data_IF_750825409820
#
_entry.id   IF_750825409820
#
_cell.length_a   1.000
_cell.length_b   1.000
_cell.length_c   1.000
_cell.angle_alpha   90.00
_cell.angle_beta   90.00
_cell.angle_gamma   90.00
#
_symmetry.space_group_name_H-M   'P 1'
#
loop_
_entity.id
_entity.type
_entity.pdbx_description
1 polymer ?
#
# COMPACT_ATOMS: atom_id res chain seq x y z
N UNK A 1 8.65 -3.64 -9.70
CA UNK A 1 7.09 -4.01 -9.53
C UNK A 1 6.47 -3.54 -10.50
N UNK A 2 6.36 -4.11 -11.35
CA UNK A 2 5.67 -3.92 -12.52
C UNK A 2 4.25 -3.59 -12.80
N UNK A 3 3.42 -2.76 -13.74
CA UNK A 3 2.29 -2.07 -13.76
C UNK A 3 1.25 -3.00 -14.11
N UNK A 4 0.07 -3.04 -13.90
CA UNK A 4 -1.06 -3.53 -14.70
C UNK A 4 -1.41 -3.09 -15.71
N UNK A 5 -1.79 -2.99 -16.80
CA UNK A 5 -2.06 -3.01 -18.30
C UNK A 5 -3.51 -3.41 -18.21
N UNK A 6 -4.51 -2.39 -18.66
CA UNK A 6 -5.77 -3.14 -19.41
C UNK A 6 -5.71 -3.43 -20.89
N UNK A 7 -4.54 -3.75 -21.55
CA UNK A 7 -4.66 -4.50 -22.66
C UNK A 7 -4.72 -5.61 -22.46
N UNK A 8 -5.27 -6.64 -23.48
CA UNK A 8 -5.40 -7.81 -24.18
C UNK A 8 -4.23 -8.47 -24.57
N UNK A 9 -3.24 -9.10 -23.87
CA UNK A 9 -2.32 -9.48 -25.19
C UNK A 9 -2.86 -10.98 -25.78
N UNK A 10 -2.40 -10.79 -27.00
CA UNK A 10 -2.63 -12.37 -27.58
C UNK A 10 -1.60 -13.67 -27.54
N UNK A 11 -2.20 -14.72 -27.66
CA UNK A 11 -0.89 -15.71 -27.56
C UNK A 11 -0.09 -15.83 -28.50
N UNK A 12 1.37 -15.83 -28.15
CA UNK A 12 2.91 -16.23 -29.26
C UNK A 12 2.60 -17.37 -30.27
N UNK A 13 1.84 -18.64 -29.52
CA UNK A 13 1.67 -20.19 -30.02
C UNK A 13 2.94 -20.57 -29.56
N UNK A 14 3.12 -21.86 -29.95
CA UNK A 14 4.29 -23.09 -29.75
C UNK A 14 5.69 -23.03 -30.86
N UNK A 15 5.92 -22.11 -31.33
CA UNK A 15 7.19 -21.54 -32.39
C UNK A 15 7.93 -21.12 -31.24
N UNK A 16 9.36 -21.99 -31.48
CA UNK A 16 10.09 -21.81 -30.52
C UNK A 16 10.38 -22.47 -29.37
N UNK A 17 9.24 -22.80 -28.55
CA UNK A 17 9.16 -23.49 -27.52
C UNK A 17 9.86 -25.08 -27.62
N UNK A 18 9.67 -25.52 -26.31
CA UNK A 18 10.48 -27.01 -25.94
C UNK A 18 9.36 -27.72 -25.65
N UNK A 19 8.79 -28.66 -26.05
CA UNK A 19 7.88 -29.70 -25.90
C UNK A 19 8.48 -30.74 -24.48
N UNK A 20 7.54 -30.65 -23.93
CA UNK A 20 7.44 -31.56 -22.28
C UNK A 20 7.12 -32.56 -21.87
N UNK A 21 5.91 -32.74 -22.62
CA UNK A 21 4.56 -33.51 -22.87
C UNK A 21 3.96 -33.57 -23.90
N UNK A 22 3.68 -35.00 -24.29
CA UNK A 22 2.66 -35.01 -25.68
C UNK A 22 1.77 -36.02 -24.89
N UNK A 23 0.46 -36.05 -25.13
CA UNK A 23 -0.52 -36.97 -24.93
C UNK A 23 -0.71 -37.33 -23.75
N UNK A 24 -0.84 -36.94 -22.85
CA UNK A 24 -0.96 -36.74 -21.58
C UNK A 24 -2.55 -36.17 -20.97
N UNK A 25 -2.96 -37.52 -20.33
CA UNK A 25 -4.23 -37.76 -19.97
C UNK A 25 -4.75 -36.85 -18.27
N UNK A 26 -3.72 -37.27 -17.43
CA UNK A 26 -3.76 -36.82 -15.71
C UNK A 26 -2.67 -36.60 -15.15
N UNK A 27 -1.59 -37.17 -16.04
CA UNK A 27 -0.24 -37.07 -15.34
C UNK A 27 0.49 -35.64 -14.67
N UNK A 28 1.01 -35.51 -13.92
CA UNK A 28 1.73 -34.23 -13.55
C UNK A 28 2.93 -34.25 -14.30
N UNK A 29 3.44 -32.77 -14.82
CA UNK A 29 4.92 -33.11 -15.87
C UNK A 29 5.58 -31.85 -14.84
N UNK A 30 7.11 -31.90 -14.09
CA UNK A 30 7.84 -31.12 -13.94
C UNK A 30 8.42 -30.25 -14.71
N UNK A 31 8.76 -28.82 -15.00
CA UNK A 31 9.29 -27.90 -15.69
C UNK A 31 10.55 -27.92 -15.09
N UNK A 32 12.01 -27.68 -16.29
CA UNK A 32 13.06 -27.04 -15.20
C UNK A 32 13.39 -26.21 -14.58
N UNK A 33 14.22 -25.90 -14.25
CA UNK A 33 14.55 -24.54 -13.43
C UNK A 33 14.35 -23.32 -14.50
N UNK A 34 13.09 -22.51 -14.32
CA UNK A 34 12.66 -21.76 -14.82
C UNK A 34 14.18 -20.66 -15.32
N UNK A 35 14.75 -19.86 -14.75
CA UNK A 35 16.03 -19.20 -14.68
C UNK A 35 16.15 -18.28 -13.87
N UNK A 36 15.15 -18.29 -12.64
CA UNK A 36 15.52 -17.23 -12.17
C UNK A 36 14.29 -18.02 -10.73
N UNK A 37 14.42 -16.60 -9.60
CA UNK A 37 13.40 -16.70 -8.16
C UNK A 37 12.09 -16.21 -8.68
N UNK A 38 11.52 -16.92 -8.17
CA UNK A 38 10.04 -16.63 -8.66
C UNK A 38 9.24 -17.43 -7.39
N UNK A 39 8.13 -16.81 -6.37
CA UNK A 39 7.98 -17.17 -5.28
C UNK A 39 6.78 -16.67 -4.86
N UNK A 40 6.05 -18.09 -4.37
CA UNK A 40 4.39 -18.37 -4.20
C UNK A 40 4.31 -18.38 -2.79
N UNK A 41 3.46 -17.38 -2.17
CA UNK A 41 3.21 -17.94 -0.89
C UNK A 41 4.44 -17.78 -0.08
N UNK A 42 5.17 -16.91 -0.26
CA UNK A 42 6.85 -17.01 0.55
C UNK A 42 7.65 -18.33 0.14
N UNK A 43 7.57 -19.24 -0.70
CA UNK A 43 8.02 -20.52 -1.33
C UNK A 43 8.76 -19.80 -2.80
N UNK A 44 10.05 -20.04 -2.80
CA UNK A 44 10.98 -20.20 -4.07
C UNK A 44 10.48 -21.12 -4.81
N UNK A 45 9.51 -21.26 -5.56
CA UNK A 45 9.09 -21.72 -6.68
C UNK A 45 10.34 -22.35 -8.14
N UNK A 46 11.53 -21.71 -8.19
CA UNK A 46 11.96 -21.44 -9.18
C UNK A 46 12.11 -23.57 -10.28
N UNK A 47 12.31 -24.14 -8.90
CA UNK A 47 12.47 -25.99 -9.71
C UNK A 47 10.98 -26.46 -9.21
N UNK A 48 10.19 -26.36 -8.78
CA UNK A 48 8.73 -26.56 -8.54
C UNK A 48 7.47 -26.58 -8.96
N UNK A 49 7.83 -25.55 -10.46
CA UNK A 49 6.41 -25.94 -11.23
C UNK A 49 6.37 -26.76 -11.79
N UNK A 50 4.91 -27.09 -11.61
CA UNK A 50 4.71 -27.97 -12.60
C UNK A 50 3.55 -27.87 -13.22
N UNK A 51 2.50 -28.94 -14.29
CA UNK A 51 1.59 -28.75 -14.97
C UNK A 51 0.78 -30.27 -14.78
N UNK A 52 -0.50 -30.38 -15.55
CA UNK A 52 -1.07 -31.53 -15.88
C UNK A 52 -2.03 -31.77 -16.79
N UNK A 53 -2.21 -32.77 -17.61
CA UNK A 53 -3.17 -33.06 -18.59
C UNK A 53 -4.22 -32.74 -18.07
N UNK A 54 -4.92 -32.76 -16.73
CA UNK A 54 -5.84 -31.81 -16.29
C UNK A 54 -6.11 -30.67 -16.27
N UNK A 55 -5.26 -29.77 -17.22
CA UNK A 55 -5.24 -28.61 -17.21
C UNK A 55 -5.32 -27.60 -16.06
N UNK A 56 -4.10 -27.25 -15.07
CA UNK A 56 -3.95 -26.70 -13.90
C UNK A 56 -2.24 -26.90 -14.18
N UNK A 57 -1.58 -25.77 -13.40
CA UNK A 57 -0.82 -25.08 -12.35
C UNK A 57 0.02 -25.73 -10.86
N UNK A 58 1.08 -26.30 -10.70
CA UNK A 58 1.24 -26.07 -9.44
C UNK A 58 2.97 -25.22 -9.27
N UNK A 59 2.51 -24.32 -8.78
CA UNK A 59 3.59 -23.71 -8.69
C UNK A 59 4.50 -24.13 -6.95
N UNK A 60 4.14 -24.59 -5.99
CA UNK A 60 4.85 -25.29 -4.97
C UNK A 60 4.99 -26.93 -5.23
N UNK A 61 5.32 -27.92 -6.14
CA UNK A 61 5.01 -29.26 -6.77
C UNK A 61 3.33 -29.30 -6.83
N UNK A 62 3.10 -30.63 -6.28
CA UNK A 62 1.90 -31.34 -6.52
C UNK A 62 0.99 -30.59 -6.56
N UNK A 63 0.50 -29.21 -5.69
CA UNK A 63 -0.69 -28.69 -5.65
C UNK A 63 -1.45 -27.84 -6.97
N UNK A 64 -2.61 -28.13 -6.75
CA UNK A 64 -3.43 -27.64 -8.25
C UNK A 64 -3.61 -26.36 -8.02
N UNK A 65 -3.13 -25.43 -7.63
CA UNK A 65 -3.31 -23.48 -7.73
C UNK A 65 -3.76 -22.98 -8.36
N UNK A 66 -3.52 -23.08 -9.56
CA UNK A 66 -4.15 -22.79 -11.12
C UNK A 66 -4.45 -23.81 -11.59
N UNK A 67 -6.31 -23.39 -11.46
CA UNK A 67 -7.00 -24.25 -12.46
C UNK A 67 -7.39 -23.53 -13.47
N UNK A 68 -7.35 -24.01 -14.75
CA UNK A 68 -7.97 -23.44 -16.18
C UNK A 68 -8.78 -24.78 -16.54
N UNK A 69 -9.83 -24.47 -16.61
CA UNK A 69 -11.34 -25.61 -16.88
C UNK A 69 -10.74 -26.68 -17.02
N UNK A 70 -10.34 -27.18 -15.34
CA UNK A 70 -10.11 -28.10 -14.69
C UNK A 70 -11.37 -29.03 -14.39
N UNK A 71 -11.07 -30.26 -15.26
CA UNK A 71 -12.21 -31.48 -14.97
C UNK A 71 -12.06 -32.70 -15.45
N UNK A 72 -11.79 -33.18 -16.80
CA UNK A 72 -11.01 -34.75 -16.85
C UNK A 72 -10.63 -34.14 -18.31
N UNK A 73 -9.66 -33.00 -18.39
CA UNK A 73 -9.07 -32.28 -19.72
C UNK A 73 -7.83 -33.92 -20.05
N UNK A 74 -7.08 -33.15 -21.41
CA UNK A 74 -6.05 -34.35 -21.61
C UNK A 74 -5.15 -33.45 -22.64
N UNK A 75 -3.86 -33.09 -22.38
CA UNK A 75 -3.19 -32.93 -22.85
C UNK A 75 -2.70 -32.97 -24.34
N UNK A 76 -2.95 -32.36 -25.68
CA UNK A 76 -2.18 -33.20 -26.49
C UNK A 76 -0.80 -32.80 -26.45
N UNK A 77 -0.50 -31.60 -26.21
CA UNK A 77 1.03 -31.64 -25.94
C UNK A 77 1.18 -30.21 -24.63
N UNK A 78 1.91 -30.55 -23.47
CA UNK A 78 2.53 -29.13 -22.99
C UNK A 78 4.41 -28.68 -23.01
N UNK A 79 4.00 -27.19 -23.41
CA UNK A 79 5.62 -26.57 -23.60
C UNK A 79 5.96 -25.36 -23.04
N UNK A 80 7.27 -24.92 -22.96
CA UNK A 80 7.98 -23.97 -22.10
C UNK A 80 8.49 -23.11 -22.69
N UNK A 81 8.94 -22.14 -22.69
CA UNK A 81 10.46 -21.50 -23.24
C UNK A 81 10.61 -20.26 -21.83
N UNK A 82 11.80 -20.30 -21.97
CA UNK A 82 12.78 -19.16 -21.18
C UNK A 82 12.79 -17.72 -21.79
N UNK A 83 12.51 -17.21 -21.96
CA UNK A 83 12.37 -15.17 -22.66
C UNK A 83 13.23 -14.45 -21.72
N UNK A 84 13.17 -13.56 -23.01
CA UNK A 84 13.13 -12.31 -21.79
C UNK A 84 12.09 -11.23 -22.21
N UNK A 85 11.56 -10.20 -21.40
CA UNK A 85 10.71 -9.09 -21.87
C UNK A 85 11.24 -7.85 -21.32
N UNK A 86 11.43 -6.71 -21.88
CA UNK A 86 12.06 -5.60 -21.22
C UNK A 86 13.08 -5.92 -20.55
N UNK A 87 14.37 -6.98 -21.23
CA UNK A 87 15.51 -7.20 -20.48
C UNK A 87 15.34 -7.35 -19.13
N UNK A 88 14.20 -8.59 -18.97
CA UNK A 88 13.77 -8.85 -17.77
C UNK A 88 13.35 -10.62 -18.51
N UNK A 89 14.11 -11.67 -17.34
CA UNK A 89 13.64 -13.10 -17.78
C UNK A 89 12.57 -13.33 -17.86
N UNK A 90 11.04 -14.31 -18.44
CA UNK A 90 10.13 -14.56 -18.38
C UNK A 90 10.36 -15.66 -18.46
N UNK A 91 9.18 -16.73 -17.80
CA UNK A 91 9.09 -18.26 -18.24
C UNK A 91 7.44 -18.63 -18.82
N UNK A 92 7.39 -18.46 -19.70
CA UNK A 92 6.30 -19.15 -20.49
C UNK A 92 6.24 -20.38 -20.28
N UNK A 93 5.00 -21.02 -20.02
CA UNK A 93 4.42 -22.01 -20.59
C UNK A 93 3.50 -21.97 -21.25
N UNK A 94 3.01 -23.61 -22.44
CA UNK A 94 1.99 -23.50 -23.18
C UNK A 94 0.89 -24.55 -22.64
N UNK A 95 -0.28 -24.96 -22.65
CA UNK A 95 -0.91 -25.68 -22.74
C UNK A 95 -1.46 -26.39 -23.82
N UNK A 96 -2.04 -26.90 -24.80
CA UNK A 96 -2.98 -27.36 -25.82
C UNK A 96 -3.47 -29.11 -25.79
N UNK A 97 -4.38 -28.58 -25.77
CA UNK A 97 -5.66 -29.86 -25.65
C UNK A 97 -6.62 -29.54 -25.84
N UNK A 98 -7.82 -30.63 -25.17
CA UNK A 98 -9.05 -30.33 -25.38
C UNK A 98 -9.96 -30.66 -23.64
N UNK A 99 -11.20 -30.71 -23.40
CA UNK A 99 -12.05 -30.11 -22.22
C UNK A 99 -12.27 -31.24 -21.64
N UNK A 100 -11.92 -32.67 -22.58
CA UNK A 100 -12.59 -34.10 -22.24
C UNK A 100 -12.30 -35.49 -22.27
N UNK A 101 -11.01 -36.15 -21.86
CA UNK A 101 -10.05 -37.37 -22.16
C UNK A 101 -10.84 -37.87 -23.71
N UNK A 102 -12.04 -37.84 -23.46
CA UNK A 102 -12.44 -38.68 -25.58
C UNK A 102 -12.86 -37.85 -26.69
N UNK A 103 -12.40 -36.93 -26.63
CA UNK A 103 -11.84 -35.39 -27.45
C UNK A 103 -10.34 -35.63 -27.95
N UNK A 104 -9.39 -35.89 -27.89
CA UNK A 104 -7.91 -36.22 -28.76
C UNK A 104 -8.03 -35.39 -29.74
N UNK A 105 -6.97 -34.75 -29.74
CA UNK A 105 -6.77 -34.38 -31.51
C UNK A 105 -7.64 -33.15 -31.48
N UNK A 106 -8.59 -32.51 -31.04
CA UNK A 106 -9.39 -31.40 -30.96
C UNK A 106 -9.05 -30.23 -29.63
N UNK A 107 -7.74 -29.46 -30.38
CA UNK A 107 -7.37 -28.17 -30.00
C UNK A 107 -8.75 -27.15 -28.91
N UNK A 108 -9.43 -27.62 -27.98
CA UNK A 108 -10.63 -26.65 -27.69
C UNK A 108 -10.40 -26.11 -26.48
N UNK A 109 -9.07 -26.45 -25.76
CA UNK A 109 -8.81 -25.44 -25.07
C UNK A 109 -6.85 -25.09 -24.72
N UNK A 110 -6.63 -24.12 -24.72
CA UNK A 110 -5.41 -23.38 -25.18
C UNK A 110 -5.29 -22.44 -24.42
N UNK A 111 -4.02 -22.54 -23.29
CA UNK A 111 -4.01 -21.15 -22.82
C UNK A 111 -2.17 -21.20 -22.38
N UNK A 112 -1.88 -20.42 -22.83
CA UNK A 112 -0.40 -19.50 -21.60
C UNK A 112 0.04 -18.86 -20.26
N UNK A 113 0.80 -19.60 -19.97
CA UNK A 113 1.09 -18.93 -18.85
C UNK A 113 2.86 -18.55 -18.93
N UNK A 114 2.39 -16.88 -18.05
CA UNK A 114 4.17 -16.07 -18.33
C UNK A 114 3.96 -16.01 -16.67
N UNK A 115 5.60 -16.49 -16.48
CA UNK A 115 5.76 -15.79 -15.16
C UNK A 115 7.10 -14.48 -14.95
N UNK A 116 6.44 -14.20 -14.00
CA UNK A 116 7.74 -12.33 -13.98
C UNK A 116 8.85 -12.82 -13.12
N UNK A 117 9.95 -12.23 -13.16
CA UNK A 117 11.04 -12.65 -11.68
C UNK A 117 10.87 -11.57 -10.98
N UNK A 118 9.22 -10.81 -11.22
CA UNK A 118 9.07 -10.07 -9.45
C UNK A 118 7.74 -10.51 -9.16
N UNK A 119 7.39 -12.17 -9.44
CA UNK A 119 6.60 -12.56 -8.79
C UNK A 119 4.73 -12.28 -9.43
N UNK A 120 4.61 -11.55 -10.61
CA UNK A 120 3.66 -11.10 -11.19
C UNK A 120 3.74 -12.80 -12.83
N UNK A 121 2.66 -12.80 -12.61
CA UNK A 121 1.84 -13.63 -13.44
C UNK A 121 0.92 -13.31 -14.85
N UNK A 122 0.33 -13.91 -15.87
CA UNK A 122 -0.12 -13.60 -16.70
C UNK A 122 -0.45 -14.82 -17.13
N UNK A 123 -1.79 -15.10 -17.37
CA UNK A 123 -2.93 -16.07 -17.93
C UNK A 123 -2.96 -15.81 -19.06
N UNK A 124 -2.64 -16.21 -20.43
CA UNK A 124 -3.89 -15.92 -21.76
C UNK A 124 -4.06 -16.89 -22.49
N UNK A 125 -5.35 -16.96 -22.53
CA UNK A 125 -6.77 -17.76 -22.70
C UNK A 125 -6.55 -17.34 -24.03
N UNK A 126 -6.12 -18.26 -25.24
CA UNK A 126 -6.97 -19.24 -26.61
C UNK A 126 -8.52 -19.44 -26.89
N UNK A 127 -8.38 -20.34 -26.46
CA UNK A 127 -9.45 -20.89 -26.45
C UNK A 127 -9.53 -21.94 -24.77
N UNK A 128 -11.23 -21.46 -25.11
CA UNK A 128 -12.07 -22.02 -23.40
C UNK A 128 -13.24 -22.41 -23.88
N UNK A 129 -13.45 -23.78 -23.51
CA UNK A 129 -15.12 -24.11 -23.66
C UNK A 129 -15.97 -23.80 -22.18
N UNK A 130 -15.21 -23.47 -21.23
CA UNK A 130 -15.65 -23.58 -19.53
C UNK A 130 -16.83 -24.29 -19.13
N UNK A 131 -16.52 -25.39 -19.36
CA UNK A 131 -17.46 -26.31 -18.52
C UNK A 131 -16.73 -27.34 -17.70
N UNK A 132 -15.32 -26.77 -16.72
CA UNK A 132 -14.76 -27.44 -15.85
C UNK A 132 -14.28 -25.99 -15.05
N UNK A 133 -13.46 -26.41 -13.98
CA UNK A 133 -13.37 -25.37 -12.95
C UNK A 133 -12.30 -24.56 -13.50
N UNK A 134 -12.70 -22.96 -12.81
CA UNK A 134 -11.24 -22.08 -13.06
C UNK A 134 -11.54 -21.02 -11.91
N UNK A 135 -10.01 -21.80 -11.54
CA UNK A 135 -9.83 -21.15 -9.91
C UNK A 135 -8.36 -21.02 -9.90
N UNK A 136 -8.15 -19.95 -8.96
CA UNK A 136 -6.53 -19.63 -8.52
C UNK A 136 -7.13 -19.73 -6.71
N UNK A 137 -5.56 -20.55 -5.85
CA UNK A 137 -5.27 -20.47 -4.79
C UNK A 137 -5.03 -19.16 -4.52
N UNK A 138 -5.13 -18.03 -3.35
CA UNK A 138 -4.86 -16.54 -3.62
C UNK A 138 -4.67 -17.11 -1.64
N UNK A 139 -3.07 -16.76 -1.52
CA UNK A 139 -2.36 -17.24 -0.71
C UNK A 139 -3.36 -16.68 0.88
N UNK A 140 -3.22 -15.08 0.18
CA UNK A 140 -3.86 -14.28 1.46
C UNK A 140 -5.69 -14.56 1.63
N UNK A 141 -6.35 -15.02 0.33
CA UNK A 141 -7.77 -15.02 -0.09
C UNK A 141 -8.44 -16.46 -0.16
N UNK A 142 -7.58 -17.66 -0.19
CA UNK A 142 -8.15 -18.94 -0.38
C UNK A 142 -7.61 -18.82 -1.53
N UNK A 143 -8.91 -20.14 -2.26
CA UNK A 143 -9.61 -20.91 -3.13
C UNK A 143 -10.39 -19.47 -3.86
N UNK A 144 -10.57 -18.76 -5.03
CA UNK A 144 -10.96 -17.52 -5.38
C UNK A 144 -11.25 -18.28 -7.24
N UNK A 145 -12.47 -18.54 -7.41
CA UNK A 145 -13.12 -18.52 -8.97
C UNK A 145 -12.60 -17.31 -9.58
N UNK A 146 -12.12 -17.84 -10.68
CA UNK A 146 -12.15 -17.03 -12.01
C UNK A 146 -13.33 -16.88 -13.02
N UNK A 147 -13.44 -16.17 -13.47
CA UNK A 147 -14.41 -15.89 -14.95
C UNK A 147 -12.92 -15.47 -16.19
N UNK A 148 -12.89 -16.63 -16.62
CA UNK A 148 -12.43 -16.26 -17.74
C UNK A 148 -12.62 -16.99 -18.88
N UNK A 149 -12.96 -15.86 -20.18
CA UNK A 149 -13.20 -16.34 -21.52
C UNK A 149 -11.97 -16.33 -22.65
N UNK A 150 -12.34 -16.98 -23.54
CA UNK A 150 -11.19 -16.94 -24.91
C UNK A 150 -10.89 -15.56 -25.87
N UNK A 151 -9.99 -15.76 -25.79
CA UNK A 151 -9.01 -14.56 -26.53
C UNK A 151 -8.73 -13.28 -25.47
N UNK A 152 -9.14 -13.37 -24.43
CA UNK A 152 -8.57 -12.40 -22.97
C UNK A 152 -7.33 -13.26 -22.34
N UNK A 153 -6.51 -12.08 -21.63
CA UNK A 153 -5.51 -11.98 -20.91
C UNK A 153 -6.10 -11.96 -19.29
N UNK A 154 -5.66 -12.18 -18.31
CA UNK A 154 -5.79 -12.22 -17.13
C UNK A 154 -4.14 -11.81 -15.99
N UNK A 155 -4.20 -10.72 -15.46
CA UNK A 155 -2.95 -10.56 -14.72
C UNK A 155 -3.02 -10.87 -13.24
N UNK A 156 -1.80 -11.21 -12.62
CA UNK A 156 -1.95 -11.87 -11.21
C UNK A 156 -0.52 -11.17 -11.17
N UNK A 157 -1.11 -9.78 -9.81
CA UNK A 157 -0.46 -9.24 -9.48
C UNK A 157 0.00 -9.01 -7.72
N UNK A 158 1.11 -9.17 -7.90
CA UNK A 158 1.27 -9.41 -6.30
C UNK A 158 1.20 -8.38 -5.24
N UNK A 159 0.07 -7.80 -4.19
CA UNK A 159 0.02 -7.04 -3.35
C UNK A 159 0.59 -7.33 -1.68
N UNK A 160 1.78 -7.89 -1.91
CA UNK A 160 2.93 -8.13 -0.73
C UNK A 160 3.86 -9.18 -1.43
N UNK A 161 5.32 -8.78 -0.93
CA UNK A 161 6.28 -9.27 -0.98
C UNK A 161 6.42 -10.86 -1.05
N UNK A 162 7.54 -11.64 -2.06
CA UNK A 162 7.06 -12.94 -2.08
C UNK A 162 5.56 -13.73 -2.54
N UNK A 163 5.07 -12.49 -2.97
CA UNK A 163 3.44 -13.47 -3.89
C UNK A 163 2.92 -13.87 -2.63
N UNK A 164 2.84 -13.38 -1.36
CA UNK A 164 1.96 -13.72 -0.64
C UNK A 164 0.62 -13.39 -0.18
N UNK A 165 0.02 -12.56 -1.47
CA UNK A 165 -1.42 -12.26 -2.34
C UNK A 165 -1.58 -11.34 -3.17
N UNK A 166 -2.60 -11.67 -4.23
CA UNK A 166 -2.42 -11.15 -5.87
C UNK A 166 -3.72 -10.70 -5.60
N UNK A 167 -4.10 -9.96 -6.28
CA UNK A 167 -4.88 -9.24 -7.82
C UNK A 167 -5.34 -9.55 -8.88
N UNK A 168 -6.50 -10.21 -9.06
CA UNK A 168 -6.77 -10.89 -10.63
C UNK A 168 -7.47 -9.83 -11.21
N UNK A 169 -7.27 -9.90 -12.35
CA UNK A 169 -7.79 -8.88 -13.27
C UNK A 169 -7.44 -9.01 -14.86
N UNK A 170 -8.88 -8.80 -15.38
CA UNK A 170 -8.97 -9.01 -17.13
C UNK A 170 -7.57 -7.64 -17.32
N UNK A 171 -6.86 -8.40 -18.18
CA UNK A 171 -5.71 -7.31 -18.79
C UNK A 171 -4.25 -8.22 -19.18
N UNK A 172 -3.37 -7.17 -18.93
CA UNK A 172 -2.18 -7.74 -18.97
C UNK A 172 -1.02 -7.35 -17.71
N UNK A 173 0.55 -7.09 -17.58
CA UNK A 173 1.62 -6.80 -16.73
C UNK A 173 2.47 -6.55 -17.74
N UNK A 174 2.82 -4.85 -17.25
CA UNK A 174 4.14 -4.79 -17.74
C UNK A 174 5.21 -4.54 -16.89
N UNK A 175 5.72 -5.86 -17.09
CA UNK A 175 7.50 -5.89 -16.44
C UNK A 175 8.33 -4.36 -16.29
N UNK A 176 7.93 -3.45 -15.71
CA UNK A 176 8.84 -2.23 -15.91
C UNK A 176 10.21 -2.56 -15.25
N UNK A 177 11.16 -1.80 -16.30
CA UNK A 177 12.19 -1.93 -15.62
C UNK A 177 12.23 0.04 -15.25
N UNK A 178 12.28 0.75 -14.54
CA UNK A 178 11.91 2.05 -14.43
C UNK A 178 13.30 1.80 -13.70
N UNK A 179 13.60 3.60 -13.94
CA UNK A 179 15.48 3.80 -13.63
C UNK A 179 14.94 5.34 -13.14
N UNK A 180 15.73 5.79 -12.26
CA UNK A 180 15.65 6.65 -11.29
C UNK A 180 16.57 7.85 -11.68
N UNK A 181 17.35 8.84 -12.01
CA UNK A 181 18.54 9.67 -11.75
C UNK A 181 17.67 11.05 -11.66
N UNK A 182 18.80 12.04 -10.89
CA UNK A 182 18.36 13.37 -10.51
C UNK A 182 19.70 14.31 -11.59
N UNK A 183 19.12 15.12 -12.12
CA UNK A 183 19.56 16.48 -12.93
C UNK A 183 19.59 17.62 -12.04
N UNK A 184 20.58 17.56 -11.33
CA UNK A 184 21.13 19.05 -10.47
C UNK A 184 21.81 20.37 -10.80
N UNK A 185 20.74 21.00 -11.97
CA UNK A 185 21.70 21.67 -12.87
C UNK A 185 21.66 21.39 -13.86
N UNK A 186 22.92 21.43 -14.41
CA UNK A 186 23.84 20.27 -15.43
C UNK A 186 24.38 19.22 -15.49
N UNK A 187 24.35 18.70 -13.69
CA UNK A 187 24.89 17.39 -13.27
C UNK A 187 23.68 16.25 -13.59
N UNK A 188 24.23 15.25 -14.21
CA UNK A 188 23.26 14.10 -13.44
C UNK A 188 24.06 13.36 -12.65
N UNK A 189 23.12 12.94 -11.93
CA UNK A 189 23.28 12.48 -10.45
C UNK A 189 22.77 11.08 -9.87
N UNK A 190 23.21 10.29 -9.47
CA UNK A 190 22.52 8.94 -8.39
C UNK A 190 22.65 8.91 -7.39
N UNK A 191 21.60 8.08 -6.68
CA UNK A 191 22.55 7.55 -5.05
C UNK A 191 23.14 7.09 -4.88
N UNK A 192 24.58 7.10 -4.54
CA UNK A 192 25.46 6.27 -3.64
C UNK A 192 24.92 5.76 -2.34
N UNK A 193 24.20 4.43 -2.20
CA UNK A 193 23.95 4.01 -1.21
C UNK A 193 25.49 3.53 -0.05
N UNK A 194 26.01 3.91 -0.38
CA UNK A 194 27.87 3.70 0.22
C UNK A 194 27.99 5.05 0.95
N UNK A 195 28.14 6.33 0.43
CA UNK A 195 27.98 7.30 0.73
C UNK A 195 26.73 7.86 1.37
N UNK A 196 25.61 7.72 1.02
CA UNK A 196 24.33 7.89 1.66
C UNK A 196 24.39 9.12 1.13
N UNK A 197 24.73 10.12 -0.11
CA UNK A 197 25.00 10.65 -1.05
C UNK A 197 24.65 10.72 -2.45
N UNK A 198 23.86 11.98 -3.10
CA UNK A 198 23.75 11.90 -4.47
C UNK A 198 25.22 12.46 -5.04
N UNK A 199 25.79 11.43 -5.84
CA UNK A 199 27.19 11.86 -6.58
C UNK A 199 26.76 11.82 -8.04
N UNK A 200 27.71 12.62 -8.32
CA UNK A 200 27.79 13.11 -10.42
C UNK A 200 28.04 12.02 -11.00
N UNK A 201 27.28 11.60 -11.81
CA UNK A 201 27.86 10.36 -12.58
C UNK A 201 28.23 10.68 -14.22
N UNK A 202 27.59 11.92 -14.26
CA UNK A 202 27.53 12.14 -15.74
C UNK A 202 27.57 14.04 -15.81
N UNK A 203 26.82 14.68 -17.09
CA UNK A 203 26.10 16.07 -17.33
C UNK A 203 25.12 15.46 -18.51
N UNK A 204 24.56 16.64 -18.64
CA UNK A 204 23.54 17.04 -19.86
C UNK A 204 24.18 17.03 -20.92
N UNK A 205 23.46 16.36 -22.38
CA UNK A 205 22.19 16.16 -22.13
C UNK A 205 21.86 14.60 -21.50
N UNK A 206 20.34 14.45 -21.17
CA UNK A 206 20.27 12.81 -20.68
C UNK A 206 19.87 11.80 -21.54
N UNK A 207 20.51 10.64 -21.77
CA UNK A 207 20.02 9.46 -22.62
C UNK A 207 19.58 8.34 -22.85
N UNK A 208 19.05 7.82 -22.97
CA UNK A 208 18.60 5.67 -22.43
C UNK A 208 19.83 5.51 -21.76
N UNK A 209 21.14 4.95 -22.53
CA UNK A 209 22.17 4.64 -22.16
C UNK A 209 22.61 5.17 -20.64
N UNK A 210 22.69 6.38 -19.88
CA UNK A 210 22.88 6.73 -19.07
C UNK A 210 22.02 6.05 -17.96
N UNK A 211 20.61 6.22 -18.11
CA UNK A 211 19.78 5.24 -17.13
C UNK A 211 20.12 4.10 -17.18
N UNK A 212 20.42 3.30 -18.31
CA UNK A 212 20.89 2.00 -18.53
C UNK A 212 21.94 1.62 -17.00
N UNK A 213 23.14 2.56 -17.30
CA UNK A 213 24.43 2.41 -17.14
C UNK A 213 24.31 2.97 -15.56
N UNK A 214 23.65 3.95 -15.13
CA UNK A 214 23.75 4.67 -14.04
C UNK A 214 22.37 4.98 -13.22
N UNK A 215 21.45 4.53 -14.07
CA UNK A 215 20.06 4.84 -12.91
C UNK A 215 19.54 3.67 -11.94
N UNK A 216 19.41 4.02 -10.80
CA UNK A 216 18.79 3.88 -9.46
C UNK A 216 17.48 3.13 -10.04
N UNK A 217 17.38 1.49 -9.27
CA UNK A 217 15.88 0.85 -9.48
C UNK A 217 14.63 1.80 -8.69
N UNK A 218 15.29 2.47 -7.58
CA UNK A 218 14.55 2.97 -6.69
C UNK A 218 14.98 4.34 -6.80
N UNK A 219 13.65 5.14 -6.09
CA UNK A 219 13.78 6.70 -5.82
C UNK A 219 14.32 6.85 -4.65
N UNK A 220 14.66 7.83 -4.52
CA UNK A 220 15.50 8.43 -3.30
C UNK A 220 14.88 9.60 -2.68
N UNK A 221 14.45 9.77 -1.61
CA UNK A 221 13.79 11.63 -1.11
C UNK A 221 14.84 12.56 0.06
N UNK A 222 16.29 11.56 0.03
CA UNK A 222 17.00 12.27 0.54
C UNK A 222 17.42 13.54 -0.51
N UNK A 223 18.29 14.57 0.23
CA UNK A 223 18.54 15.65 -0.12
C UNK A 223 19.80 15.92 -0.67
N UNK A 224 21.12 14.95 0.27
CA UNK A 224 22.26 15.20 0.87
C UNK A 224 22.85 15.01 -0.63
N UNK A 225 23.36 15.79 -0.98
CA UNK A 225 24.69 16.04 -2.81
C UNK A 225 23.97 17.08 -3.48
N UNK A 226 22.42 17.21 -3.51
CA UNK A 226 21.95 17.90 -4.10
C UNK A 226 22.47 19.57 -3.79
N UNK A 227 22.67 20.35 -4.93
CA UNK A 227 23.10 21.48 -4.52
C UNK A 227 22.24 22.82 -5.40
N UNK A 228 21.40 22.33 -6.80
CA UNK A 228 20.68 23.39 -7.66
C UNK A 228 19.11 23.81 -6.26
N UNK A 229 18.80 24.77 -6.28
CA UNK A 229 17.56 25.27 -5.87
C UNK A 229 16.46 23.92 -6.04
N UNK A 230 16.48 23.95 -7.63
CA UNK A 230 15.72 23.12 -8.39
C UNK A 230 16.05 21.78 -9.03
N UNK A 231 16.29 20.65 -8.21
CA UNK A 231 16.55 19.50 -8.90
C UNK A 231 15.16 18.79 -9.88
N UNK A 232 15.78 18.10 -10.83
CA UNK A 232 14.62 17.82 -11.46
C UNK A 232 14.79 16.25 -11.84
N UNK A 233 14.05 15.47 -11.38
CA UNK A 233 13.85 13.56 -10.93
C UNK A 233 13.19 13.74 -12.32
N UNK A 234 14.34 12.52 -12.94
CA UNK A 234 14.22 11.91 -14.22
C UNK A 234 14.15 10.58 -14.05
N UNK A 235 12.44 10.00 -14.51
CA UNK A 235 12.66 8.94 -14.59
C UNK A 235 12.06 8.29 -16.64
N UNK A 236 12.73 7.21 -16.17
CA UNK A 236 13.22 6.17 -17.46
C UNK A 236 12.69 5.20 -17.32
N UNK A 237 12.25 4.05 -18.34
CA UNK A 237 11.72 2.65 -19.19
C UNK A 237 12.02 2.89 -19.85
N UNK A 238 12.46 1.59 -20.83
CA UNK A 238 12.43 0.88 -21.55
C UNK A 238 10.80 0.74 -22.44
N UNK A 239 9.93 0.65 -21.93
CA UNK A 239 8.46 0.29 -22.04
C UNK A 239 8.04 1.80 -22.66
N UNK A 240 7.29 2.04 -23.74
CA UNK A 240 6.48 3.08 -24.28
C UNK A 240 5.20 3.90 -23.42
N UNK A 241 4.72 2.35 -22.63
CA UNK A 241 3.60 2.24 -22.07
C UNK A 241 3.16 2.05 -20.85
N UNK A 242 4.86 2.87 -19.80
CA UNK A 242 4.51 3.64 -18.93
C UNK A 242 3.14 4.52 -18.34
N UNK A 243 2.53 4.24 -17.21
CA UNK A 243 1.53 5.55 -16.86
C UNK A 243 2.35 6.47 -16.82
N UNK A 244 2.21 7.94 -16.41
CA UNK A 244 1.85 8.74 -16.37
C UNK A 244 2.54 9.01 -15.01
N UNK A 245 3.90 8.90 -14.13
CA UNK A 245 4.26 9.31 -12.73
C UNK A 245 3.50 10.44 -11.82
N UNK A 246 2.87 10.30 -10.90
CA UNK A 246 2.19 10.50 -9.53
C UNK A 246 3.03 10.61 -8.46
N UNK A 247 3.07 11.56 -8.40
CA UNK A 247 3.92 12.29 -6.85
C UNK A 247 2.22 12.85 -5.66
N UNK A 248 2.56 11.99 -5.11
CA UNK A 248 1.49 11.90 -3.83
C UNK A 248 2.19 12.64 -2.98
N UNK A 249 1.79 14.02 -2.60
CA UNK A 249 2.17 14.80 -1.16
C UNK A 249 0.94 14.74 -0.11
N UNK A 250 1.25 13.31 1.22
CA UNK A 250 0.52 14.00 2.30
C UNK A 250 0.73 14.93 2.97
N UNK A 251 -0.15 16.07 3.25
CA UNK A 251 0.39 16.67 4.53
C UNK A 251 -0.48 16.55 5.54
N UNK A 252 0.30 16.11 6.63
CA UNK A 252 -0.35 16.20 8.06
C UNK A 252 -0.08 17.51 8.96
N UNK A 253 -1.29 18.07 9.08
CA UNK A 253 -1.03 19.43 10.62
C UNK A 253 -0.15 18.84 11.71
N UNK A 254 0.64 19.75 11.77
CA UNK A 254 1.99 19.81 13.17
C UNK A 254 0.28 19.44 14.59
N UNK A 255 0.52 18.96 15.61
CA UNK A 255 -0.29 19.14 16.60
C UNK A 255 -0.04 20.80 17.20
N UNK A 256 -1.24 21.10 17.78
CA UNK A 256 -1.46 22.77 18.11
C UNK A 256 -2.01 23.17 19.69
N UNK A 257 -0.90 23.79 20.29
CA UNK A 257 -1.80 24.00 21.61
C UNK A 257 -2.46 25.52 21.37
N UNK A 258 -3.85 25.59 21.26
CA UNK A 258 -4.85 26.57 21.30
C UNK A 258 -4.83 27.36 22.70
N UNK A 259 -4.85 28.78 22.89
CA UNK A 259 -4.79 29.63 24.20
C UNK A 259 -6.03 30.43 24.22
N UNK A 260 -6.70 30.41 25.33
CA UNK A 260 -7.35 32.14 25.14
C UNK A 260 -6.40 33.02 25.54
N UNK A 261 -6.99 34.10 24.96
CA UNK A 261 -6.16 35.39 24.81
C UNK A 261 -6.61 36.19 26.32
N UNK A 262 -7.68 35.58 26.81
CA UNK A 262 -8.48 36.76 27.63
C UNK A 262 -8.75 36.15 28.41
N UNK A 263 -8.89 36.79 29.97
CA UNK A 263 -9.51 36.24 31.17
C UNK A 263 -11.14 36.20 31.06
N UNK A 264 -11.29 35.06 31.82
CA UNK A 264 -12.55 35.03 31.85
C UNK A 264 -12.71 35.45 33.55
N UNK A 265 -13.37 36.61 34.01
CA UNK A 265 -13.51 36.93 35.90
C UNK A 265 -14.65 36.13 36.24
N UNK A 266 -14.21 35.98 36.89
CA UNK A 266 -15.12 34.85 38.13
C UNK A 266 -15.26 35.91 39.19
N UNK A 267 -15.99 36.06 39.51
CA UNK A 267 -16.38 37.67 40.71
C UNK A 267 -17.19 36.40 41.28
N UNK A 268 -17.25 36.55 42.81
CA UNK A 268 -18.00 36.00 44.02
C UNK A 268 -19.23 36.82 43.99
N UNK A 269 -19.23 38.02 43.77
CA UNK A 269 -20.53 39.09 43.78
C UNK A 269 -21.42 38.66 42.65
N UNK A 270 -21.49 37.86 42.17
CA UNK A 270 -22.37 37.19 40.71
C UNK A 270 -22.62 36.02 40.30
N UNK A 271 -21.28 35.02 40.66
CA UNK A 271 -20.91 33.83 40.51
C UNK A 271 -20.26 33.04 42.01
N UNK A 272 -21.52 31.83 42.28
CA UNK A 272 -21.61 31.97 43.38
C UNK A 272 -20.38 29.72 43.16
N UNK A 273 -20.71 29.33 42.42
CA UNK A 273 -20.02 28.28 41.81
C UNK A 273 -19.89 28.07 40.50
N UNK A 274 -19.35 26.87 40.21
CA UNK A 274 -19.34 26.32 38.63
C UNK A 274 -20.64 25.08 38.70
N UNK A 275 -21.12 25.09 37.89
CA UNK A 275 -22.31 23.55 37.94
C UNK A 275 -21.25 22.45 37.10
N UNK A 276 -21.35 23.06 35.96
CA UNK A 276 -20.43 21.88 35.17
C UNK A 276 -19.82 22.75 33.98
N UNK A 277 -19.51 21.75 33.08
CA UNK A 277 -18.64 22.24 31.61
C UNK A 277 -19.41 21.85 30.51
N UNK A 278 -19.81 22.01 29.42
CA UNK A 278 -20.23 21.63 27.89
C UNK A 278 -19.03 21.76 27.00
N UNK A 279 -18.75 20.83 26.32
CA UNK A 279 -17.65 20.82 25.16
C UNK A 279 -18.46 20.32 23.59
N UNK A 280 -18.83 21.11 23.03
CA UNK A 280 -19.09 20.91 21.97
C UNK A 280 -17.46 20.61 20.29
N UNK A 281 -17.45 19.09 20.58
CA UNK A 281 -16.45 19.03 19.06
C UNK A 281 -16.94 18.11 17.86
N UNK A 282 -16.35 18.48 16.92
CA UNK A 282 -16.71 17.71 16.15
C UNK A 282 -15.42 16.64 15.63
N UNK A 283 -15.28 15.58 15.81
CA UNK A 283 -14.28 14.36 16.02
C UNK A 283 -14.78 13.06 15.38
N UNK A 284 -13.68 13.11 14.29
CA UNK A 284 -14.03 11.83 13.24
C UNK A 284 -12.87 11.18 13.47
N UNK A 285 -12.77 10.34 13.43
CA UNK A 285 -11.70 9.21 13.11
C UNK A 285 -10.32 9.46 14.08
N UNK A 286 -9.25 10.00 14.30
CA UNK A 286 -8.02 9.40 15.43
C UNK A 286 -7.49 10.65 16.05
N UNK A 287 -9.06 11.62 16.00
CA UNK A 287 -8.58 12.89 16.75
C UNK A 287 -8.48 13.25 18.21
N UNK A 288 -7.44 13.62 18.23
CA UNK A 288 -7.24 14.03 19.97
C UNK A 288 -7.17 15.46 20.37
N UNK A 289 -8.15 15.68 21.44
CA UNK A 289 -8.54 16.74 21.62
C UNK A 289 -8.35 17.13 23.37
N UNK A 290 -7.51 18.01 24.16
CA UNK A 290 -7.41 17.67 25.63
C UNK A 290 -7.45 18.93 26.00
N UNK A 291 -8.33 19.36 27.17
CA UNK A 291 -8.27 20.62 27.83
C UNK A 291 -7.59 21.02 29.14
N UNK A 292 -6.81 22.33 29.88
CA UNK A 292 -5.98 22.74 30.83
C UNK A 292 -6.97 23.53 31.18
N UNK A 293 -6.64 23.95 32.03
CA UNK A 293 -7.05 25.23 32.73
C UNK A 293 -6.27 25.96 33.94
N UNK A 294 -6.37 27.21 33.82
CA UNK A 294 -5.64 28.23 34.39
C UNK A 294 -6.07 29.09 35.39
N UNK A 295 -6.37 29.26 36.60
CA UNK A 295 -6.44 30.21 37.50
C UNK A 295 -6.28 31.43 38.00
N UNK A 296 -4.81 31.68 37.51
CA UNK A 296 -4.01 32.46 37.36
C UNK A 296 -3.18 33.51 36.54
N UNK A 297 -4.63 33.98 35.01
CA UNK A 297 -4.46 34.62 34.01
C UNK A 297 -3.05 33.78 33.20
N UNK A 298 -2.91 32.26 33.25
CA UNK A 298 -2.07 32.04 32.21
C UNK A 298 -0.40 31.12 32.72
N UNK A 299 -0.56 31.99 33.96
CA UNK A 299 1.04 31.42 34.74
C UNK A 299 1.05 29.84 35.03
N UNK A 300 -0.23 29.34 35.65
CA UNK A 300 -0.05 27.83 36.08
C UNK A 300 -1.28 27.10 35.54
N UNK A 301 -1.33 25.87 35.08
CA UNK A 301 -2.21 25.40 34.30
C UNK A 301 -2.39 23.66 34.60
N UNK A 302 -3.70 23.25 35.09
CA UNK A 302 -4.09 22.58 35.83
C UNK A 302 -5.10 21.44 34.99
N UNK A 303 -5.00 20.33 35.30
CA UNK A 303 -5.89 19.14 34.67
C UNK A 303 -6.53 18.32 35.83
N UNK A 304 -7.64 18.26 36.07
CA UNK A 304 -8.36 17.11 36.40
C UNK A 304 -8.38 15.70 35.96
N UNK A 305 -7.41 14.64 37.04
CA UNK A 305 -6.87 13.64 36.56
C UNK A 305 -7.75 12.35 37.00
N UNK A 306 -9.28 12.79 37.44
CA UNK A 306 -10.38 11.75 37.94
C UNK A 306 -10.38 11.77 39.68
N UNK A 307 -8.97 12.53 40.35
CA UNK A 307 -9.28 12.57 42.00
C UNK A 307 -8.62 14.12 42.42
N UNK A 308 -7.71 14.48 41.77
CA UNK A 308 -7.26 15.93 42.06
C UNK A 308 -6.84 16.68 41.18
N UNK A 309 -6.67 18.18 41.30
CA UNK A 309 -5.70 19.12 39.81
C UNK A 309 -4.83 18.54 39.99
N UNK A 310 -4.19 18.08 38.79
CA UNK A 310 -2.67 18.55 38.90
C UNK A 310 -2.01 19.47 37.72
N UNK A 311 -0.67 19.58 37.84
CA UNK A 311 -0.31 20.64 37.37
C UNK A 311 0.13 19.95 35.94
N UNK A 312 0.07 20.71 34.76
CA UNK A 312 0.63 20.92 33.63
C UNK A 312 1.44 21.87 33.21
N UNK A 313 2.52 21.08 32.53
CA UNK A 313 3.43 21.87 31.52
C UNK A 313 2.97 22.00 30.35
N UNK A 314 2.52 23.74 30.05
CA UNK A 314 1.91 24.12 28.78
C UNK A 314 2.82 24.03 27.87
N UNK A 315 4.16 24.31 27.81
CA UNK A 315 5.35 24.50 27.24
C UNK A 315 5.61 23.26 26.74
N UNK A 316 4.90 22.01 27.22
CA UNK A 316 5.58 20.69 26.83
C UNK A 316 4.41 19.93 26.42
N UNK A 317 4.24 19.84 24.46
CA UNK A 317 2.96 19.22 23.89
C UNK A 317 2.91 18.18 24.62
N UNK A 318 3.83 17.12 25.06
CA UNK A 318 3.60 15.72 25.34
C UNK A 318 3.00 15.60 26.17
N UNK A 319 3.66 16.61 27.53
CA UNK A 319 2.86 17.04 29.20
C UNK A 319 1.15 17.29 29.12
N UNK A 320 0.61 17.80 28.27
CA UNK A 320 -0.05 18.48 27.87
C UNK A 320 -1.13 17.67 27.58
N UNK A 321 -0.72 17.04 26.39
CA UNK A 321 -1.58 15.73 25.58
C UNK A 321 -1.69 14.43 26.82
N UNK A 322 -0.83 14.02 27.37
CA UNK A 322 -0.73 12.78 28.61
C UNK A 322 -2.25 13.43 29.83
N UNK A 323 -1.51 14.58 30.12
CA UNK A 323 -2.62 14.95 31.21
C UNK A 323 -3.44 15.91 31.40
N UNK A 324 -3.74 16.72 30.11
CA UNK A 324 -4.77 17.34 29.73
C UNK A 324 -6.60 16.58 29.87
N UNK A 325 -7.21 16.79 29.86
CA UNK A 325 -8.87 16.47 30.45
C UNK A 325 -9.23 15.93 28.81
N UNK A 326 -9.58 14.38 28.31
CA UNK A 326 -10.39 14.73 26.99
C UNK A 326 -11.93 15.64 27.46
N UNK A 327 -12.73 15.72 26.22
CA UNK A 327 -13.88 16.22 26.48
C UNK A 327 -14.99 15.32 27.07
N UNK A 328 -14.92 14.36 27.68
CA UNK A 328 -15.55 13.66 28.26
C UNK A 328 -15.01 13.54 29.82
N UNK A 329 -14.48 13.77 30.10
CA UNK A 329 -13.67 13.71 31.77
C UNK A 329 -13.82 15.57 32.00
N UNK A 330 -13.78 16.35 31.11
CA UNK A 330 -14.30 17.58 31.41
C UNK A 330 -14.98 18.00 31.31
N UNK A 331 -16.08 17.55 30.54
CA UNK A 331 -17.62 17.84 31.24
C UNK A 331 -18.08 16.50 32.30
N UNK A 332 -17.48 16.12 32.71
CA UNK A 332 -18.05 15.03 33.21
C UNK A 332 -17.75 15.58 35.18
N UNK A 333 -16.93 16.63 35.33
CA UNK A 333 -16.24 17.25 36.48
C UNK A 333 -17.42 18.35 37.08
N UNK A 334 -17.68 17.63 38.43
CA UNK A 334 -18.78 18.34 39.47
C UNK A 334 -18.74 19.31 40.06
N UNK A 335 -19.71 20.19 39.91
CA UNK A 335 -19.53 21.15 41.28
C UNK A 335 -18.49 21.00 42.07
N UNK A 336 -18.90 20.12 43.57
CA UNK A 336 -18.23 20.14 44.27
C UNK A 336 -16.28 19.91 43.95
N UNK A 337 -16.25 18.70 42.56
CA UNK A 337 -14.69 18.77 42.02
C UNK A 337 -14.46 20.44 41.69
N UNK A 338 -15.19 21.24 41.08
CA UNK A 338 -14.87 22.62 40.45
C UNK A 338 -14.46 23.44 41.55
N UNK A 339 -15.28 23.26 42.79
CA UNK A 339 -14.69 23.59 43.70
C UNK A 339 -13.74 23.72 44.55
N UNK A 340 -13.03 22.45 44.44
CA UNK A 340 -12.08 22.49 44.81
C UNK A 340 -10.71 23.00 44.11
N UNK A 341 -10.77 23.26 42.56
CA UNK A 341 -9.68 24.08 42.00
C UNK A 341 -9.46 25.39 42.93
N UNK A 342 -10.59 25.94 43.15
CA UNK A 342 -10.39 27.22 44.16
C UNK A 342 -10.27 28.53 43.73
N UNK A 343 -11.63 28.54 42.69
CA UNK A 343 -11.46 29.61 41.12
C UNK A 343 -12.32 31.01 41.76
N UNK A 344 -12.65 30.95 43.68
CA UNK A 344 -13.08 32.04 43.90
C UNK A 344 -12.27 33.35 43.55
N UNK A 345 -13.56 34.23 43.06
CA UNK A 345 -12.86 35.81 42.84
C UNK A 345 -11.39 35.59 41.89
N UNK A 346 -11.55 34.56 41.04
CA UNK A 346 -10.20 34.62 40.13
C UNK A 346 -10.45 34.71 38.88
N UNK A 347 -9.53 34.40 38.01
CA UNK A 347 -9.52 34.68 36.48
C UNK A 347 -9.04 33.37 35.80
N UNK A 348 -10.09 32.99 35.08
CA UNK A 348 -10.35 31.41 34.85
C UNK A 348 -9.77 31.80 32.98
N UNK A 349 -8.99 30.95 32.60
CA UNK A 349 -8.41 30.85 31.15
C UNK A 349 -8.44 29.30 30.89
N UNK A 350 -8.76 29.22 29.71
CA UNK A 350 -8.76 27.80 28.98
C UNK A 350 -7.62 27.25 27.76
N UNK A 351 -6.85 26.41 27.75
CA UNK A 351 -6.35 25.96 26.66
C UNK A 351 -6.41 24.50 26.23
N UNK A 352 -6.36 24.25 24.86
CA UNK A 352 -6.18 22.98 24.34
C UNK A 352 -5.57 22.73 23.30
N UNK A 353 -5.16 21.16 23.80
CA UNK A 353 -4.31 20.62 22.39
C UNK A 353 -5.19 19.97 21.08
N UNK A 354 -4.53 19.69 20.38
CA UNK A 354 -5.23 19.11 19.19
C UNK A 354 -4.29 18.82 18.12
N UNK A 355 -4.61 17.05 17.70
CA UNK A 355 -3.56 16.37 16.83
C UNK A 355 -4.75 15.12 16.15
N UNK A 356 -4.96 15.26 14.81
CA UNK A 356 -5.09 14.77 13.94
C UNK A 356 -4.09 13.21 13.61
N UNK A 357 -4.14 12.08 12.96
CA UNK A 357 -3.23 11.11 12.78
C UNK A 357 -3.27 10.79 11.17
N UNK A 358 -4.52 11.30 10.90
CA UNK A 358 -4.54 11.32 9.03
C UNK A 358 -5.32 12.75 8.60
N UNK A 359 -5.12 12.44 7.44
CA UNK A 359 -5.79 13.35 6.76
C UNK A 359 -6.99 13.88 6.36
N UNK A 360 -7.80 12.53 6.68
CA UNK A 360 -8.49 12.28 6.81
C UNK A 360 -9.74 12.47 8.04
N UNK A 361 -8.98 12.75 8.60
CA UNK A 361 -9.79 13.08 9.99
C UNK A 361 -10.35 14.33 10.40
N UNK A 362 -11.10 14.44 11.04
CA UNK A 362 -12.27 15.85 11.26
C UNK A 362 -11.84 16.39 12.78
N UNK A 363 -11.46 17.42 13.39
CA UNK A 363 -11.16 17.84 14.31
C UNK A 363 -11.84 19.12 14.74
N UNK A 364 -12.75 19.67 14.96
CA UNK A 364 -13.17 20.98 15.35
C UNK A 364 -13.67 21.54 16.78
N UNK A 365 -13.23 22.30 17.67
CA UNK A 365 -13.56 22.40 18.37
C UNK A 365 -14.85 23.59 17.90
N UNK A 366 -16.07 23.33 18.34
CA UNK A 366 -17.19 24.32 18.39
C UNK A 366 -17.44 25.20 19.42
N UNK A 367 -17.72 24.85 20.59
CA UNK A 367 -17.70 25.77 21.70
C UNK A 367 -17.59 24.93 23.36
N UNK A 368 -16.85 25.45 24.21
CA UNK A 368 -16.84 25.60 25.54
C UNK A 368 -17.78 26.22 26.16
N UNK A 369 -18.55 25.67 26.95
CA UNK A 369 -19.88 26.26 27.61
C UNK A 369 -19.23 25.74 29.15
N UNK A 370 -19.08 27.15 30.25
CA UNK A 370 -19.23 26.59 31.64
C UNK A 370 -20.33 27.06 32.27
N UNK A 371 -21.63 26.27 33.07
CA UNK A 371 -22.16 26.59 33.55
C UNK A 371 -22.29 26.99 35.14
N UNK A 372 -23.28 27.76 35.13
CA UNK A 372 -22.04 28.51 36.92
C UNK A 372 -23.61 28.55 37.73
N UNK A 373 -23.69 28.76 39.02
CA UNK A 373 -24.97 29.21 40.00
C UNK A 373 -24.66 30.45 40.34
N UNK A 374 -25.45 31.64 40.06
CA UNK A 374 -25.58 32.48 40.39
C UNK A 374 -25.81 33.28 42.09
N UNK A 375 -25.68 34.21 42.58
CA UNK A 375 -25.92 34.25 44.14
C UNK A 375 -27.65 35.01 43.81
#
# INVERSE_FOLDING_TARGET
>A
MGVYSTNIISPKGNSGMTSISTHNDDTTVEFPDIGFDFFYNGINCRTTINSSGNSWIGFTGSSEQLKINRRDAGADNIYYAKETVNDKPTFRIRWEGHQSYSTWGTLNLVWELILFNDNAMVLVIEKIPNTGTNSFENPALGTTALTLEGNKSYAFIPQQDQGKSYTVQEGSYIQTDIKYLIVDGTDIKHWDTTSSNYVKVSELPLTSDKFKIYGDDIYHKERTGIIAASPILKIWSPSAELPTPRITQVIKPKPVIVNMKDDILFSEAYIKDIMNSVVTVDNTGSGIIVFIVSIDSGISWKAWNGSSWTLVDITNMQDVKSKGMSASVFQGITEAQWATLGVSNKKMKFAWYMEVAASTDVLKLKQIRVNYNTN
#
